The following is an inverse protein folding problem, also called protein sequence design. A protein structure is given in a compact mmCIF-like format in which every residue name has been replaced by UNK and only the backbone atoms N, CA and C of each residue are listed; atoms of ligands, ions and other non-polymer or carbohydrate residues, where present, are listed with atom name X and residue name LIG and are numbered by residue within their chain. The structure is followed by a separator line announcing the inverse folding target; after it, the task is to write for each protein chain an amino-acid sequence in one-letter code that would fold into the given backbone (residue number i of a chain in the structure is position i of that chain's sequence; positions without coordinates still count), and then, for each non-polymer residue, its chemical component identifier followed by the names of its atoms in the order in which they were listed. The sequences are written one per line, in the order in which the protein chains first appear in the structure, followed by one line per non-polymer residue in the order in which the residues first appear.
data_IF_101413670574
#
_entry.id   IF_101413670574
#
_cell.length_a   1.000
_cell.length_b   1.000
_cell.length_c   1.000
_cell.angle_alpha   90.00
_cell.angle_beta   90.00
_cell.angle_gamma   90.00
#
_symmetry.space_group_name_H-M   'P 1'
#
loop_
_entity.id
_entity.type
_entity.pdbx_description
1 polymer ?
#
# COMPACT_ATOMS: atom_id res chain seq x y z
N UNK A 1 -66.78 -30.30 -68.42
CA UNK A 1 -66.29 -28.75 -68.00
C UNK A 1 -66.19 -28.51 -66.78
N UNK A 2 -66.84 -29.03 -65.46
CA UNK A 2 -66.80 -28.32 -64.36
C UNK A 2 -65.45 -28.91 -63.39
N UNK A 3 -64.89 -30.09 -64.09
CA UNK A 3 -64.12 -30.65 -63.28
C UNK A 3 -62.65 -29.60 -63.75
N UNK A 4 -62.49 -28.91 -64.74
CA UNK A 4 -62.04 -27.78 -64.95
C UNK A 4 -61.81 -26.68 -64.55
N UNK A 5 -63.49 -26.14 -64.53
CA UNK A 5 -63.39 -24.58 -63.22
C UNK A 5 -63.07 -25.03 -62.19
N UNK A 6 -63.43 -26.31 -61.60
CA UNK A 6 -62.84 -26.75 -60.29
C UNK A 6 -61.66 -26.73 -59.63
N UNK A 7 -60.85 -27.24 -61.21
CA UNK A 7 -59.45 -27.05 -61.20
C UNK A 7 -58.64 -25.25 -60.95
N UNK A 8 -59.45 -24.75 -61.80
CA UNK A 8 -59.38 -23.61 -62.19
C UNK A 8 -59.54 -22.78 -60.55
N UNK A 9 -60.66 -23.00 -59.74
CA UNK A 9 -60.81 -22.25 -58.87
C UNK A 9 -59.64 -22.36 -57.82
N UNK A 10 -59.24 -24.17 -57.61
CA UNK A 10 -57.91 -24.56 -56.72
C UNK A 10 -56.95 -23.90 -57.59
N UNK A 11 -56.24 -24.00 -58.43
CA UNK A 11 -55.14 -23.10 -58.75
C UNK A 11 -55.60 -21.21 -58.68
N UNK A 12 -56.04 -20.84 -58.37
CA UNK A 12 -56.67 -19.53 -58.33
C UNK A 12 -56.38 -19.18 -56.68
N UNK A 13 -57.34 -19.59 -56.21
CA UNK A 13 -56.90 -20.10 -54.61
C UNK A 13 -55.16 -20.19 -54.11
N UNK A 14 -54.70 -21.03 -54.75
CA UNK A 14 -53.39 -21.44 -54.61
C UNK A 14 -52.32 -20.23 -55.00
N UNK A 15 -53.22 -19.47 -56.26
CA UNK A 15 -52.13 -18.54 -56.48
C UNK A 15 -52.55 -17.20 -55.56
N UNK A 16 -53.59 -16.78 -54.61
CA UNK A 16 -54.06 -16.12 -53.96
C UNK A 16 -53.06 -16.21 -52.35
N UNK A 17 -52.72 -17.20 -52.16
CA UNK A 17 -52.04 -17.61 -51.38
C UNK A 17 -50.66 -17.84 -51.39
N UNK A 18 -50.21 -17.92 -52.37
CA UNK A 18 -48.88 -17.50 -52.60
C UNK A 18 -48.86 -16.09 -52.68
N UNK A 19 -49.22 -15.37 -53.36
CA UNK A 19 -49.46 -13.59 -53.49
C UNK A 19 -49.26 -13.59 -51.87
N UNK A 20 -50.30 -13.85 -50.85
CA UNK A 20 -49.89 -13.56 -49.57
C UNK A 20 -48.75 -13.88 -49.31
N UNK A 21 -48.72 -15.12 -48.99
CA UNK A 21 -47.01 -15.27 -48.47
C UNK A 21 -45.94 -14.75 -49.17
N UNK A 22 -45.81 -14.02 -50.11
CA UNK A 22 -44.87 -13.41 -51.31
C UNK A 22 -44.32 -12.13 -50.59
N UNK A 23 -46.03 -11.67 -49.83
CA UNK A 23 -45.89 -9.69 -49.48
C UNK A 23 -45.33 -10.29 -48.08
N UNK A 24 -46.01 -11.33 -47.50
CA UNK A 24 -45.47 -11.50 -46.21
C UNK A 24 -43.85 -11.76 -45.92
N UNK A 25 -43.24 -12.73 -46.90
CA UNK A 25 -41.95 -12.50 -46.91
C UNK A 25 -41.06 -11.05 -47.52
N UNK A 26 -41.86 -10.47 -48.36
CA UNK A 26 -41.00 -9.05 -48.20
C UNK A 26 -41.35 -8.29 -47.01
N UNK A 27 -42.06 -8.50 -46.22
CA UNK A 27 -42.44 -7.65 -45.36
C UNK A 27 -41.30 -8.16 -43.94
N UNK A 28 -41.25 -9.51 -43.73
CA UNK A 28 -40.20 -9.65 -42.74
C UNK A 28 -38.74 -9.27 -43.71
N UNK A 29 -38.58 -9.72 -44.99
CA UNK A 29 -37.66 -8.97 -45.06
C UNK A 29 -36.76 -7.82 -44.82
N UNK A 30 -38.13 -7.04 -44.82
CA UNK A 30 -37.36 -5.44 -44.66
C UNK A 30 -37.73 -5.47 -43.37
N UNK A 31 -38.41 -5.43 -42.58
CA UNK A 31 -37.88 -6.26 -40.85
C UNK A 31 -36.71 -6.74 -40.52
N UNK A 32 -36.58 -8.03 -41.39
CA UNK A 32 -35.34 -7.74 -41.01
C UNK A 32 -33.85 -7.14 -41.43
N UNK A 33 -34.05 -6.62 -42.34
CA UNK A 33 -33.12 -5.64 -42.75
C UNK A 33 -32.38 -4.49 -41.69
N UNK A 34 -33.79 -3.83 -41.34
CA UNK A 34 -34.32 -2.86 -40.59
C UNK A 34 -33.40 -3.54 -39.21
N UNK A 35 -33.68 -4.55 -38.35
CA UNK A 35 -32.77 -5.04 -37.55
C UNK A 35 -31.55 -5.33 -37.26
N UNK A 36 -31.30 -5.61 -38.75
CA UNK A 36 -29.42 -5.36 -38.90
C UNK A 36 -28.73 -4.75 -38.69
N UNK A 37 -29.54 -3.23 -39.53
CA UNK A 37 -28.83 -1.99 -39.77
C UNK A 37 -29.48 -1.12 -37.75
N UNK A 38 -30.09 -1.95 -37.45
CA UNK A 38 -30.03 -1.03 -35.91
C UNK A 38 -28.73 -1.76 -34.56
N UNK A 39 -28.61 -2.91 -35.18
CA UNK A 39 -27.87 -3.64 -34.90
C UNK A 39 -26.54 -3.22 -34.64
N UNK A 40 -26.03 -3.26 -35.79
CA UNK A 40 -24.85 -2.54 -36.99
C UNK A 40 -24.53 -1.35 -35.72
N UNK A 41 -25.58 -0.55 -35.80
CA UNK A 41 -25.33 1.04 -35.13
C UNK A 41 -25.09 0.37 -33.69
N UNK A 42 -25.69 -0.42 -32.64
CA UNK A 42 -25.52 -0.90 -31.30
C UNK A 42 -23.92 -1.40 -31.16
N UNK A 43 -23.43 -1.91 -32.03
CA UNK A 43 -21.92 -2.59 -31.96
C UNK A 43 -21.32 -1.27 -31.87
N UNK A 44 -21.93 -0.29 -32.69
CA UNK A 44 -20.77 0.76 -32.28
C UNK A 44 -20.52 1.41 -31.12
N UNK A 45 -21.53 2.06 -30.77
CA UNK A 45 -22.07 2.39 -29.10
C UNK A 45 -21.25 1.34 -28.38
N UNK A 46 -21.62 -0.05 -28.20
CA UNK A 46 -20.33 -1.12 -27.20
C UNK A 46 -19.17 -0.88 -27.56
N UNK A 47 -18.44 -0.97 -28.51
CA UNK A 47 -17.08 -0.61 -28.94
C UNK A 47 -16.94 0.54 -28.20
N UNK A 48 -17.47 1.94 -28.31
CA UNK A 48 -16.97 2.80 -27.52
C UNK A 48 -17.03 3.05 -26.01
N UNK A 49 -18.01 3.21 -25.57
CA UNK A 49 -18.60 2.48 -24.20
C UNK A 49 -17.28 1.43 -23.52
N UNK A 50 -16.92 0.42 -24.63
CA UNK A 50 -15.73 -0.41 -23.92
C UNK A 50 -14.79 -0.16 -23.77
N UNK A 51 -14.57 0.64 -24.51
CA UNK A 51 -13.16 1.51 -24.93
C UNK A 51 -13.26 3.00 -23.26
N UNK A 52 -14.26 2.94 -23.12
CA UNK A 52 -14.18 4.39 -22.12
C UNK A 52 -14.71 3.54 -20.67
N UNK A 53 -14.89 2.30 -20.84
CA UNK A 53 -14.92 1.75 -19.40
C UNK A 53 -13.33 1.06 -19.43
N UNK A 54 -12.72 0.43 -20.25
CA UNK A 54 -10.81 0.23 -19.81
C UNK A 54 -10.23 1.23 -19.37
N UNK A 55 -10.28 2.33 -19.78
CA UNK A 55 -9.47 3.29 -19.67
C UNK A 55 -10.12 4.30 -17.75
N UNK A 56 -11.81 3.97 -17.67
CA UNK A 56 -11.62 4.19 -16.16
C UNK A 56 -11.67 3.24 -15.46
N UNK A 57 -11.55 2.07 -16.09
CA UNK A 57 -10.73 0.60 -15.19
C UNK A 57 -8.64 1.27 -15.13
N UNK A 58 -8.41 1.47 -16.31
CA UNK A 58 -7.05 2.00 -15.75
C UNK A 58 -6.56 2.94 -15.12
N UNK A 59 -7.51 4.15 -14.94
CA UNK A 59 -7.66 5.32 -13.78
C UNK A 59 -8.00 4.92 -12.32
N UNK A 60 -8.74 3.90 -12.63
CA UNK A 60 -8.92 3.20 -11.07
C UNK A 60 -7.54 2.35 -10.64
N UNK A 61 -6.82 1.69 -11.87
CA UNK A 61 -6.02 1.20 -11.23
C UNK A 61 -4.52 2.11 -10.92
N UNK A 62 -4.43 3.19 -11.29
CA UNK A 62 -3.63 4.78 -11.60
C UNK A 62 -3.71 4.66 -9.61
N UNK A 63 -5.09 5.10 -9.68
CA UNK A 63 -5.45 6.02 -8.27
C UNK A 63 -4.96 4.83 -6.87
N UNK A 64 -5.56 3.47 -7.59
CA UNK A 64 -5.31 2.66 -6.44
C UNK A 64 -3.65 2.62 -5.87
N UNK A 65 -2.98 2.32 -7.34
CA UNK A 65 -1.11 2.54 -6.97
C UNK A 65 -0.82 4.04 -6.21
N UNK A 66 -1.43 4.82 -6.54
CA UNK A 66 -1.08 6.58 -6.22
C UNK A 66 -1.50 6.16 -4.66
N UNK A 67 -2.63 5.44 -3.69
CA UNK A 67 -2.93 5.26 -2.80
C UNK A 67 -2.15 4.68 -1.71
N UNK A 68 -1.98 3.40 -2.73
CA UNK A 68 -0.78 2.71 -2.09
C UNK A 68 0.17 2.94 -1.52
N UNK A 69 0.82 4.04 -2.19
CA UNK A 69 2.07 4.81 -2.17
C UNK A 69 2.14 5.65 -0.85
N UNK A 70 1.42 6.90 -0.88
CA UNK A 70 0.98 7.46 0.03
C UNK A 70 0.83 6.71 1.71
N UNK A 71 0.18 5.74 1.55
CA UNK A 71 -0.35 5.34 2.42
C UNK A 71 1.15 4.50 3.24
N UNK A 72 1.76 3.77 2.48
CA UNK A 72 3.13 3.15 2.93
C UNK A 72 4.32 4.63 3.31
N UNK A 73 4.21 5.87 2.41
CA UNK A 73 4.93 6.75 3.10
C UNK A 73 4.64 7.41 4.85
N UNK A 74 3.12 6.98 4.48
CA UNK A 74 2.79 8.19 5.76
C UNK A 74 3.27 7.08 7.07
N UNK A 75 2.79 5.59 6.87
CA UNK A 75 3.21 4.94 7.76
C UNK A 75 4.69 4.62 8.35
N UNK A 76 5.71 4.59 6.80
CA UNK A 76 7.00 5.13 7.37
C UNK A 76 7.34 6.18 8.35
N UNK A 77 6.31 7.42 8.18
CA UNK A 77 6.58 8.59 8.17
C UNK A 77 6.56 8.09 9.86
N UNK A 78 5.39 7.91 10.24
CA UNK A 78 4.29 7.93 11.17
C UNK A 78 5.77 6.66 12.35
N UNK A 79 5.67 5.75 11.86
CA UNK A 79 6.85 4.86 12.35
C UNK A 79 7.61 5.28 12.77
N UNK A 80 9.03 6.17 12.19
CA UNK A 80 10.30 6.76 12.46
C UNK A 80 9.85 7.81 13.65
N UNK A 81 8.55 8.99 13.42
CA UNK A 81 8.34 9.67 14.85
C UNK A 81 8.03 9.44 15.79
N UNK A 82 7.23 7.99 16.51
CA UNK A 82 7.50 6.80 16.83
C UNK A 82 8.29 6.42 17.73
N UNK A 83 9.42 6.05 16.94
CA UNK A 83 10.79 5.37 17.29
C UNK A 83 11.94 6.33 18.16
N UNK A 84 11.64 7.68 17.05
CA UNK A 84 12.64 9.04 17.77
C UNK A 84 12.33 9.58 19.01
N UNK A 85 10.72 9.39 19.36
CA UNK A 85 10.21 9.69 21.25
C UNK A 85 10.04 8.83 21.46
N UNK A 86 10.35 7.69 20.94
CA UNK A 86 10.83 6.51 22.37
C UNK A 86 11.97 6.67 23.00
N UNK A 87 12.77 7.10 21.85
CA UNK A 87 14.14 7.14 22.15
C UNK A 87 14.34 8.47 23.19
N UNK A 88 13.89 10.03 22.83
CA UNK A 88 13.25 11.05 23.71
C UNK A 88 13.08 10.51 24.98
N UNK A 89 11.95 9.47 25.44
CA UNK A 89 11.61 9.18 26.79
C UNK A 89 12.49 8.33 27.18
N UNK A 90 12.78 7.14 26.44
CA UNK A 90 14.24 6.59 27.10
C UNK A 90 15.35 7.47 27.64
N UNK A 91 15.92 8.26 26.90
CA UNK A 91 16.75 9.40 27.61
C UNK A 91 16.47 10.28 28.52
N UNK A 92 14.97 10.97 28.95
CA UNK A 92 14.47 11.15 30.13
C UNK A 92 14.50 10.55 30.97
N UNK A 93 13.94 9.30 31.16
CA UNK A 93 14.04 8.10 31.83
C UNK A 93 15.28 8.06 32.55
N UNK A 94 16.17 7.89 32.01
CA UNK A 94 17.31 7.79 32.53
C UNK A 94 17.98 9.03 33.00
N UNK A 95 17.64 10.74 32.92
CA UNK A 95 18.07 11.92 33.22
C UNK A 95 17.04 11.87 34.96
N UNK A 96 15.87 11.59 34.74
CA UNK A 96 15.21 11.15 36.08
C UNK A 96 15.49 10.29 36.91
N UNK A 97 16.53 9.59 37.09
CA UNK A 97 17.62 9.07 37.60
C UNK A 97 18.12 9.63 38.22
N UNK A 98 19.08 10.48 36.94
CA UNK A 98 20.12 11.11 37.35
C UNK A 98 19.95 12.29 38.72
N UNK A 99 18.73 13.22 38.54
CA UNK A 99 17.84 13.87 39.45
C UNK A 99 17.23 13.15 40.61
N UNK A 100 17.69 11.87 40.82
CA UNK A 100 16.88 11.82 41.59
C UNK A 100 14.92 11.83 41.58
N UNK A 101 14.68 12.00 40.81
CA UNK A 101 12.76 11.50 40.66
C UNK A 101 12.98 9.83 41.04
N UNK A 102 13.13 8.87 40.67
CA UNK A 102 12.74 7.74 41.05
C UNK A 102 14.63 7.16 40.87
N UNK A 103 13.95 6.09 41.48
CA UNK A 103 15.57 5.02 41.43
C UNK A 103 15.45 3.93 40.01
N UNK A 104 16.46 3.53 39.30
CA UNK A 104 16.51 2.84 37.84
C UNK A 104 17.43 2.20 37.77
N UNK A 105 17.40 0.70 38.24
CA UNK A 105 18.73 -0.30 38.08
C UNK A 105 18.72 -0.28 36.82
N UNK A 106 19.67 -0.31 35.99
CA UNK A 106 20.57 -0.74 34.18
C UNK A 106 20.39 -1.99 33.98
N UNK A 107 19.31 -3.16 34.78
CA UNK A 107 18.96 -3.80 34.47
C UNK A 107 17.63 -3.80 33.91
N UNK A 108 16.71 -2.91 34.56
CA UNK A 108 15.70 -2.51 34.01
C UNK A 108 15.34 -1.66 32.97
N UNK A 109 16.60 -1.29 32.31
CA UNK A 109 16.73 -0.75 31.05
C UNK A 109 16.77 -1.62 29.89
N UNK A 110 15.68 -1.72 29.05
CA UNK A 110 15.33 -2.57 27.64
C UNK A 110 17.12 -2.69 26.90
N UNK A 111 17.01 -3.78 26.43
CA UNK A 111 18.30 -3.54 25.52
C UNK A 111 17.69 -3.18 24.08
N UNK A 112 18.47 -2.34 23.43
CA UNK A 112 18.48 -2.08 21.81
C UNK A 112 17.97 -3.19 21.21
N UNK A 113 18.10 -4.20 21.20
CA UNK A 113 17.13 -5.45 20.76
C UNK A 113 15.60 -5.45 21.10
N UNK A 114 15.51 -5.21 22.23
CA UNK A 114 14.14 -5.60 22.86
C UNK A 114 13.27 -4.43 22.57
N UNK A 115 13.71 -3.44 22.29
CA UNK A 115 12.99 -1.79 22.28
C UNK A 115 12.45 -2.04 20.90
N UNK A 116 11.04 -1.12 20.91
CA UNK A 116 10.63 -1.00 19.14
C UNK A 116 11.05 -1.08 17.88
N UNK A 117 11.85 -0.04 18.28
CA UNK A 117 13.50 0.44 16.96
C UNK A 117 14.36 -1.34 17.12
N UNK A 118 14.64 -2.00 18.06
CA UNK A 118 15.23 -3.20 18.04
C UNK A 118 14.18 -4.20 17.21
N UNK A 119 13.29 -4.49 17.18
CA UNK A 119 12.61 -5.35 16.72
C UNK A 119 11.87 -5.02 15.68
N UNK A 120 11.82 -4.26 15.25
CA UNK A 120 11.52 -3.28 13.57
C UNK A 120 12.71 -3.97 13.11
N UNK A 121 13.95 -3.56 13.47
CA UNK A 121 15.40 -3.86 12.53
C UNK A 121 15.90 -4.99 12.94
N UNK A 122 15.73 -6.21 13.64
CA UNK A 122 15.93 -7.47 13.54
C UNK A 122 14.95 -8.59 13.20
N UNK A 123 13.34 -7.89 13.56
CA UNK A 123 12.40 -9.10 13.26
C UNK A 123 11.12 -8.36 12.37
N UNK A 124 10.97 -7.02 12.16
CA UNK A 124 9.95 -6.53 11.65
C UNK A 124 10.50 -6.01 10.46
N UNK A 125 9.44 -5.53 10.07
CA UNK A 125 9.25 -4.62 8.49
C UNK A 125 10.87 -3.87 8.21
N UNK A 126 12.00 -3.72 8.78
CA UNK A 126 13.33 -2.70 8.21
C UNK A 126 13.91 -4.53 7.97
N UNK A 127 13.75 -5.22 8.97
CA UNK A 127 14.52 -6.60 8.72
C UNK A 127 14.03 -7.29 7.19
N UNK A 128 12.92 -6.94 6.67
CA UNK A 128 12.50 -6.82 5.73
C UNK A 128 12.48 -6.49 4.56
N UNK A 129 12.54 -5.10 4.70
CA UNK A 129 12.58 -4.28 3.63
C UNK A 129 13.55 -3.74 3.21
N UNK A 130 14.59 -2.99 4.40
CA UNK A 130 15.52 -2.29 4.59
C UNK A 130 17.19 -2.89 4.77
N UNK A 131 17.23 -3.90 4.63
CA UNK A 131 18.51 -5.15 4.35
C UNK A 131 19.25 -4.36 3.04
N UNK A 132 19.40 -3.35 1.85
CA UNK A 132 19.98 -3.41 1.21
C UNK A 132 20.33 -1.36 1.19
N UNK A 133 19.84 -0.50 2.48
CA UNK A 133 19.14 0.48 2.75
C UNK A 133 20.48 0.53 3.75
N UNK A 134 21.89 1.72 3.24
CA UNK A 134 22.84 2.13 3.86
C UNK A 134 22.75 2.73 5.53
N UNK A 135 21.75 3.52 5.47
CA UNK A 135 21.17 4.26 6.16
C UNK A 135 20.89 3.32 7.70
N UNK A 136 20.40 2.65 6.83
CA UNK A 136 19.66 1.46 8.23
C UNK A 136 20.56 -0.02 8.89
N UNK A 137 21.87 -0.32 7.81
CA UNK A 137 22.72 -0.74 8.20
C UNK A 137 23.41 -0.29 9.49
N UNK A 138 23.56 0.95 8.71
CA UNK A 138 24.42 2.46 9.86
C UNK A 138 24.10 2.45 11.46
N UNK A 139 22.64 2.38 11.72
CA UNK A 139 21.70 2.59 12.57
C UNK A 139 22.22 1.70 13.92
N UNK A 140 22.21 0.41 13.76
CA UNK A 140 22.38 -0.89 13.86
C UNK A 140 23.29 -0.34 15.58
N UNK A 141 25.01 0.23 15.15
CA UNK A 141 25.52 0.09 16.02
C UNK A 141 25.74 1.92 16.96
N UNK A 142 25.43 3.23 16.57
CA UNK A 142 24.56 3.68 17.31
C UNK A 142 23.57 3.27 18.32
N UNK A 143 22.68 2.76 17.71
CA UNK A 143 21.11 2.84 18.18
C UNK A 143 21.79 1.63 19.73
N UNK A 144 22.65 0.41 19.24
CA UNK A 144 23.25 0.08 20.71
C UNK A 144 24.20 0.91 21.73
N UNK A 145 24.91 1.39 21.05
CA UNK A 145 25.68 2.64 21.77
C UNK A 145 24.68 3.48 22.73
N UNK A 146 23.67 4.00 22.44
CA UNK A 146 23.03 4.62 23.29
C UNK A 146 22.38 3.86 24.61
N UNK A 147 21.53 2.26 24.22
CA UNK A 147 21.29 1.41 25.52
C UNK A 147 22.38 1.29 25.92
N UNK A 148 23.91 0.81 25.52
CA UNK A 148 24.80 0.41 26.14
C UNK A 148 25.31 1.57 27.27
N UNK A 149 25.61 2.68 26.94
CA UNK A 149 26.02 4.08 27.50
C UNK A 149 25.03 4.31 28.93
N UNK A 150 23.80 4.41 28.35
CA UNK A 150 22.66 4.28 29.42
C UNK A 150 22.74 3.80 30.45
N UNK A 151 22.94 2.55 30.12
CA UNK A 151 23.09 1.14 31.51
C UNK A 151 24.70 1.34 32.19
N UNK A 152 25.76 1.95 31.38
CA UNK A 152 27.04 1.83 31.91
C UNK A 152 26.69 3.31 32.83
N UNK A 153 25.80 4.31 32.78
CA UNK A 153 25.59 5.34 33.25
C UNK A 153 25.48 5.47 34.56
N UNK A 154 23.82 4.55 34.20
CA UNK A 154 23.43 4.36 35.75
C UNK A 154 24.46 3.14 36.92
N UNK A 155 24.52 2.33 36.05
CA UNK A 155 25.92 1.40 37.18
C UNK A 155 26.91 2.40 37.39
N UNK A 156 27.89 3.31 36.74
CA UNK A 156 28.73 4.34 37.51
C UNK A 156 28.20 5.45 38.59
N UNK A 157 26.40 5.90 38.07
CA UNK A 157 26.04 6.52 38.58
C UNK A 157 25.63 5.80 40.68
N UNK A 158 24.99 4.70 40.64
CA UNK A 158 24.88 3.67 41.84
C UNK A 158 26.03 3.37 42.15
N UNK A 159 27.02 3.28 41.85
CA UNK A 159 28.62 3.44 42.28
C UNK A 159 29.04 4.48 42.89
N UNK A 160 28.76 5.70 42.81
CA UNK A 160 28.91 7.07 43.06
C UNK A 160 30.00 7.42 41.94
N UNK A 161 30.59 6.88 41.21
CA UNK A 161 31.23 7.15 40.07
C UNK A 161 31.18 8.46 38.90
N UNK A 162 30.63 9.53 39.90
CA UNK A 162 30.21 10.71 38.70
C UNK A 162 31.16 10.97 37.72
N UNK A 163 32.31 11.06 37.74
CA UNK A 163 33.05 11.10 36.39
C UNK A 163 32.73 10.60 35.36
N UNK A 164 33.36 8.76 35.37
CA UNK A 164 32.38 7.92 34.43
C UNK A 164 30.94 7.86 34.21
N UNK A 165 30.17 8.13 34.99
CA UNK A 165 28.54 8.28 34.93
C UNK A 165 28.26 9.24 33.87
N UNK A 166 29.06 10.73 34.00
CA UNK A 166 28.78 12.03 32.76
C UNK A 166 29.44 11.68 31.52
N UNK A 167 30.58 10.68 31.29
CA UNK A 167 31.39 10.58 30.18
C UNK A 167 30.38 9.35 29.72
N UNK A 168 29.93 8.95 30.58
CA UNK A 168 28.56 7.64 29.70
C UNK A 168 27.17 8.21 29.47
N UNK A 169 27.03 9.41 30.12
CA UNK A 169 25.89 9.91 29.37
C UNK A 169 26.11 10.58 28.11
N UNK A 170 27.75 11.93 28.39
CA UNK A 170 27.62 12.41 26.88
C UNK A 170 28.06 11.02 25.83
N UNK A 171 28.39 10.07 25.89
CA UNK A 171 28.44 9.22 24.85
C UNK A 171 26.92 8.49 24.52
N UNK A 172 26.02 8.57 25.49
CA UNK A 172 24.41 8.31 24.84
C UNK A 172 24.19 8.80 23.99
N UNK A 173 24.19 10.58 24.48
CA UNK A 173 23.84 11.59 23.95
C UNK A 173 24.18 11.56 22.43
N UNK A 174 26.02 11.57 22.50
CA UNK A 174 26.57 11.90 21.07
C UNK A 174 25.89 10.55 19.99
N UNK A 175 25.76 9.16 20.63
CA UNK A 175 25.06 7.97 19.87
C UNK A 175 23.63 8.59 19.71
N UNK A 176 22.96 8.96 20.18
CA UNK A 176 21.48 9.46 20.52
C UNK A 176 21.28 10.22 19.79
N UNK A 177 22.43 11.49 19.18
CA UNK A 177 22.03 12.72 17.80
C UNK A 177 22.44 11.68 16.17
N UNK A 178 23.27 10.68 16.42
CA UNK A 178 23.59 9.48 15.38
C UNK A 178 21.82 8.82 14.86
N UNK A 179 21.47 8.59 15.85
CA UNK A 179 20.49 7.90 15.92
C UNK A 179 19.02 8.38 15.46
N UNK A 180 19.41 9.89 15.96
CA UNK A 180 18.04 10.44 15.26
C UNK A 180 18.49 10.90 13.68
N UNK A 181 19.49 11.76 13.45
CA UNK A 181 20.13 11.71 11.89
C UNK A 181 19.50 10.31 10.97
N UNK A 182 20.03 9.46 11.33
CA UNK A 182 19.57 8.52 10.59
C UNK A 182 18.06 7.80 10.24
N UNK A 183 16.99 8.12 11.42
CA UNK A 183 15.67 8.14 11.61
C UNK A 183 15.39 9.28 10.51
N UNK A 184 16.12 9.70 10.48
CA UNK A 184 15.19 11.37 9.35
C UNK A 184 15.93 10.97 8.29
N UNK A 185 16.40 10.59 8.21
CA UNK A 185 16.98 10.31 6.49
C UNK A 185 16.34 8.99 5.99
N UNK A 186 16.04 7.95 6.77
CA UNK A 186 14.92 6.94 6.82
C UNK A 186 13.67 7.22 6.66
N UNK A 187 12.81 7.94 7.16
CA UNK A 187 12.49 8.81 6.87
C UNK A 187 11.59 9.51 5.64
N UNK A 188 12.78 9.85 4.86
CA UNK A 188 12.87 10.64 3.82
C UNK A 188 13.29 9.88 2.59
N UNK A 189 14.01 8.69 2.74
CA UNK A 189 14.30 7.84 1.84
C UNK A 189 13.98 6.36 2.36
N UNK A 190 12.44 6.21 2.13
CA UNK A 190 12.08 5.01 2.45
C UNK A 190 12.57 3.70 2.30
N UNK A 191 12.90 2.72 2.63
CA UNK A 191 13.50 1.17 1.68
C UNK A 191 12.52 0.80 0.45
N UNK A 192 13.53 0.85 -0.41
CA UNK A 192 12.73 0.75 -1.64
C UNK A 192 13.31 -0.99 -1.79
N UNK A 193 13.01 -1.86 -1.21
CA UNK A 193 12.40 -3.05 -1.74
C UNK A 193 11.20 -3.43 -2.44
N UNK A 194 11.09 -3.61 -3.60
CA UNK A 194 9.63 -3.79 -4.22
C UNK A 194 10.07 -5.64 -4.07
N UNK A 195 8.94 -5.74 -3.44
CA UNK A 195 8.55 -7.29 -3.10
C UNK A 195 7.99 -7.92 -4.66
#
# INVERSE_FOLDING_TARGET
ADEVRKLAERTANATNEISTLVSDVESASLNTKQQVTEAAGQVAGYRDTGLETAAAIRSMVDVSEQMARVIAQGTNTSFMEVVKLDHVVFKLDIYKAFIGYHDLAADKVSSHQHCRLGKWYYEGRGAQECKGNSQFMQLETPHANVHNAGKEALNAFHAKDFAKARQALQRMEEASDQVMDLLTQLEQQPCNNKV
#
